data_IF_639455940328
#
_entry.id   IF_639455940328
#
_cell.length_a   1.000
_cell.length_b   1.000
_cell.length_c   1.000
_cell.angle_alpha   90.00
_cell.angle_beta   90.00
_cell.angle_gamma   90.00
#
_symmetry.space_group_name_H-M   'P 1'
#
loop_
_entity.id
_entity.type
_entity.pdbx_description
1 polymer ?
#
# COMPACT_ATOMS: atom_id res chain seq x y z
N UNK A 1 0.82 8.53 15.66
CA UNK A 1 1.79 9.28 14.34
C UNK A 1 0.89 8.26 13.14
N UNK A 2 0.91 8.67 11.97
CA UNK A 2 0.43 7.82 10.74
C UNK A 2 0.91 7.60 9.63
N UNK A 3 1.43 6.37 9.88
CA UNK A 3 2.72 6.24 8.89
C UNK A 3 2.66 6.09 7.13
N UNK A 4 1.34 5.78 7.21
CA UNK A 4 0.32 6.36 5.59
C UNK A 4 -0.78 6.81 5.63
N UNK A 5 -0.97 7.44 4.74
CA UNK A 5 -2.36 8.56 4.79
C UNK A 5 -2.60 8.50 3.00
N UNK A 6 -3.73 8.36 2.32
CA UNK A 6 -4.19 8.59 1.37
C UNK A 6 -4.99 10.28 1.21
N UNK A 7 -5.01 10.90 0.47
CA UNK A 7 -5.67 11.94 0.39
C UNK A 7 -5.35 12.76 -0.95
N UNK A 8 -6.22 13.17 -1.33
CA UNK A 8 -6.44 14.29 -2.93
C UNK A 8 -5.93 13.52 -4.02
N UNK A 9 -6.19 12.36 -3.97
CA UNK A 9 -5.37 11.28 -5.05
C UNK A 9 -3.81 11.00 -4.90
N UNK A 10 -3.16 11.73 -3.68
CA UNK A 10 -1.90 10.94 -3.16
C UNK A 10 -2.04 10.13 -2.18
N UNK A 11 -0.78 9.50 -2.20
CA UNK A 11 -0.25 8.68 -1.00
C UNK A 11 1.11 9.64 -0.47
N UNK A 12 0.49 9.86 1.03
CA UNK A 12 1.60 10.61 2.30
C UNK A 12 1.92 9.02 2.73
N UNK A 13 3.19 9.11 2.86
CA UNK A 13 4.35 8.37 3.68
C UNK A 13 5.10 8.65 4.69
N UNK A 14 5.52 8.37 6.06
CA UNK A 14 6.32 8.92 6.57
C UNK A 14 7.29 8.41 6.24
N UNK A 15 9.07 8.85 6.31
CA UNK A 15 9.81 8.46 6.20
C UNK A 15 10.91 8.12 7.03
N UNK A 16 10.74 6.82 7.18
CA UNK A 16 11.08 6.23 8.40
C UNK A 16 12.52 6.17 8.96
N UNK A 17 13.09 6.61 7.24
CA UNK A 17 14.90 6.51 7.62
C UNK A 17 15.53 7.35 8.63
N UNK A 18 14.49 8.92 8.71
CA UNK A 18 14.74 10.16 8.97
C UNK A 18 14.28 9.98 10.43
N UNK A 19 13.87 8.80 11.31
CA UNK A 19 13.32 8.82 12.71
C UNK A 19 14.63 8.30 13.38
N UNK A 20 14.83 8.55 14.60
CA UNK A 20 13.70 9.53 15.14
C UNK A 20 14.16 10.99 14.95
N UNK A 21 15.55 11.35 14.46
CA UNK A 21 16.20 12.81 14.24
C UNK A 21 14.81 13.72 13.38
N UNK A 22 14.23 13.11 12.84
CA UNK A 22 13.30 14.56 11.99
C UNK A 22 12.03 13.18 11.41
N UNK A 23 10.85 13.97 11.39
CA UNK A 23 9.59 13.75 11.35
C UNK A 23 9.40 14.34 9.74
N UNK A 24 9.71 13.86 8.93
CA UNK A 24 9.27 14.16 7.19
C UNK A 24 8.29 13.23 6.61
N UNK A 25 7.52 13.84 5.50
CA UNK A 25 6.65 13.01 4.58
C UNK A 25 6.83 12.98 3.32
N UNK A 26 6.72 12.48 2.38
CA UNK A 26 6.90 12.06 0.97
C UNK A 26 5.95 11.72 0.95
N UNK A 27 5.47 12.78 -0.36
CA UNK A 27 4.07 12.86 -1.28
C UNK A 27 4.65 12.13 -2.36
N UNK A 28 3.77 10.78 -2.88
CA UNK A 28 3.54 10.40 -3.66
C UNK A 28 2.44 10.58 -4.74
N UNK A 29 2.79 10.96 -5.91
CA UNK A 29 1.92 10.94 -6.67
C UNK A 29 2.01 10.27 -8.17
N UNK A 30 2.97 9.00 -8.19
CA UNK A 30 2.91 8.37 -8.77
C UNK A 30 3.45 6.61 -8.35
N UNK A 31 2.92 5.81 -8.87
CA UNK A 31 3.30 4.75 -8.08
C UNK A 31 4.97 4.35 -8.46
N UNK A 32 5.44 4.71 -9.55
CA UNK A 32 6.94 5.18 -9.60
C UNK A 32 7.28 5.40 -7.94
N UNK A 33 6.93 6.34 -7.35
CA UNK A 33 7.51 7.19 -6.11
C UNK A 33 6.86 6.02 -5.06
N UNK A 34 6.28 5.30 -4.90
CA UNK A 34 5.69 4.50 -3.92
C UNK A 34 6.84 3.35 -3.80
N UNK A 35 7.23 2.78 -5.70
CA UNK A 35 8.22 1.75 -5.72
C UNK A 35 9.68 1.78 -5.14
N UNK A 36 10.28 3.67 -5.08
CA UNK A 36 10.89 4.40 -4.91
C UNK A 36 11.30 4.25 -3.24
N UNK A 37 9.92 4.37 -2.48
CA UNK A 37 9.72 4.90 -0.74
C UNK A 37 9.94 2.93 -0.95
N UNK A 38 9.07 2.19 -1.52
CA UNK A 38 9.92 0.85 -0.55
C UNK A 38 11.04 0.09 -0.82
N UNK A 39 11.46 0.40 -2.11
CA UNK A 39 13.15 -0.21 -2.40
C UNK A 39 13.73 0.43 -1.24
N UNK A 40 13.71 1.95 -1.45
CA UNK A 40 15.22 2.64 -0.21
C UNK A 40 14.75 2.29 1.50
N UNK A 41 13.55 1.38 1.43
CA UNK A 41 13.13 1.57 3.26
C UNK A 41 12.79 2.74 3.58
N UNK A 42 12.24 4.05 2.74
CA UNK A 42 11.45 5.15 3.24
C UNK A 42 10.01 4.29 3.67
N UNK A 43 9.72 3.15 3.85
CA UNK A 43 8.58 2.65 4.34
C UNK A 43 9.01 1.43 4.31
N UNK A 44 8.67 0.68 5.71
CA UNK A 44 9.08 -0.32 5.77
C UNK A 44 8.23 -1.39 7.03
N UNK A 45 8.21 -2.55 7.19
CA UNK A 45 6.99 -3.29 7.81
C UNK A 45 6.32 -4.00 6.99
N UNK A 46 6.35 -5.59 7.62
CA UNK A 46 5.63 -6.06 6.14
C UNK A 46 4.02 -5.93 5.94
N UNK A 47 3.01 -5.50 6.64
CA UNK A 47 1.95 -4.92 6.57
C UNK A 47 1.96 -3.89 6.16
N UNK A 48 2.48 -2.57 6.13
CA UNK A 48 2.59 -1.17 5.56
C UNK A 48 3.19 -1.43 4.30
N UNK A 49 4.17 -2.39 4.12
CA UNK A 49 4.35 -2.40 2.56
C UNK A 49 3.51 -2.87 1.78
N UNK A 50 2.75 -3.61 2.18
CA UNK A 50 1.64 -3.69 1.62
C UNK A 50 0.48 -2.86 1.61
N UNK A 51 0.26 -2.50 2.41
CA UNK A 51 -0.62 -1.34 2.39
C UNK A 51 -0.35 0.13 1.19
N UNK A 52 1.24 0.18 1.47
CA UNK A 52 1.75 1.11 0.34
C UNK A 52 1.65 0.44 -0.92
N UNK A 53 1.76 -0.52 -1.37
CA UNK A 53 1.99 -1.22 -2.93
C UNK A 53 0.24 -0.85 -3.02
N UNK A 54 -0.51 -1.33 -2.37
CA UNK A 54 -1.83 -1.06 -2.44
C UNK A 54 -2.25 0.26 -2.91
N UNK A 55 -1.95 0.79 -2.37
CA UNK A 55 -2.54 3.02 -2.65
C UNK A 55 -1.59 3.05 -4.12
N UNK A 56 -0.43 2.19 -4.47
CA UNK A 56 0.35 2.58 -5.86
C UNK A 56 -0.16 2.14 -6.90
N UNK A 57 -1.00 0.91 -6.46
CA UNK A 57 -1.45 0.62 -7.32
C UNK A 57 -2.92 1.29 -7.95
N UNK A 58 -3.64 2.23 -6.81
CA UNK A 58 -4.46 3.25 -7.24
C UNK A 58 -3.75 4.32 -7.82
N UNK A 59 -2.64 4.44 -7.86
CA UNK A 59 -1.91 5.61 -8.47
C UNK A 59 -1.85 5.57 -9.68
N UNK A 60 -1.56 3.97 -10.21
CA UNK A 60 -1.48 3.35 -11.17
C UNK A 60 -2.56 3.38 -12.19
N UNK A 61 -3.56 3.47 -11.97
CA UNK A 61 -4.87 3.03 -12.36
C UNK A 61 -5.13 4.71 -12.53
N UNK A 62 -4.29 5.83 -11.38
CA UNK A 62 -5.14 7.31 -12.11
C UNK A 62 -4.12 7.42 -12.83
N UNK A 63 -2.60 7.02 -13.22
CA UNK A 63 -1.50 7.23 -14.00
C UNK A 63 -2.87 7.14 -15.46
N UNK A 64 -3.05 5.81 -15.49
CA UNK A 64 -3.71 5.17 -16.84
C UNK A 64 -4.43 6.18 -17.95
N UNK A 65 -5.56 6.79 -16.64
CA UNK A 65 -6.44 7.85 -17.36
C UNK A 65 -5.61 8.79 -18.33
N UNK A 66 -4.52 8.97 -18.62
CA UNK A 66 -3.46 9.48 -20.00
C UNK A 66 -3.73 8.74 -21.08
N UNK A 67 -3.52 7.38 -21.14
CA UNK A 67 -3.17 6.42 -22.01
C UNK A 67 -4.46 5.85 -22.92
N UNK A 68 -4.51 6.16 -23.98
CA UNK A 68 -5.68 5.18 -24.71
C UNK A 68 -6.15 3.94 -23.90
N UNK A 69 -7.82 4.36 -23.84
CA UNK A 69 -8.38 2.71 -22.91
C UNK A 69 -7.81 1.34 -23.20
N UNK A 70 -7.38 0.93 -24.65
CA UNK A 70 -6.85 0.07 -25.06
C UNK A 70 -5.25 -0.49 -23.77
N UNK A 71 -4.47 0.48 -23.87
CA UNK A 71 -3.60 0.36 -22.95
C UNK A 71 -3.42 0.66 -21.76
N UNK A 72 -4.53 0.63 -20.82
CA UNK A 72 -4.96 1.47 -19.62
C UNK A 72 -4.59 -0.31 -18.57
N UNK A 73 -5.49 -0.96 -19.28
CA UNK A 73 -5.27 -2.20 -18.58
C UNK A 73 -3.98 -2.70 -18.10
N UNK A 74 -3.14 -2.87 -19.72
CA UNK A 74 -1.57 -3.33 -19.43
C UNK A 74 -0.57 -2.46 -18.72
N UNK A 75 -1.23 -1.26 -18.92
CA UNK A 75 -0.62 -0.36 -18.15
C UNK A 75 -0.33 -0.58 -16.22
N UNK A 76 -1.84 -0.74 -15.91
CA UNK A 76 -1.79 -1.41 -14.39
C UNK A 76 -1.44 -2.65 -14.20
N UNK A 77 -1.50 -3.36 -14.77
CA UNK A 77 -0.69 -4.85 -14.98
C UNK A 77 0.59 -4.56 -14.51
N UNK A 78 1.54 -4.13 -15.35
CA UNK A 78 2.41 -3.71 -15.63
C UNK A 78 3.58 -3.32 -14.11
N UNK A 79 2.54 -1.95 -13.67
CA UNK A 79 2.83 -1.24 -12.62
C UNK A 79 2.57 -1.90 -11.15
N UNK A 80 1.60 -3.44 -11.33
CA UNK A 80 1.76 -4.23 -10.49
C UNK A 80 2.71 -4.98 -10.18
N UNK A 81 3.36 -5.35 -11.72
CA UNK A 81 4.46 -6.49 -11.60
C UNK A 81 5.50 -5.71 -11.26
N UNK A 82 5.90 -4.27 -11.37
CA UNK A 82 7.20 -3.72 -10.90
C UNK A 82 7.01 -3.55 -9.62
N UNK A 83 5.79 -3.09 -8.86
CA UNK A 83 5.30 -2.91 -7.27
C UNK A 83 5.85 -4.22 -6.69
N UNK A 84 5.69 -5.08 -6.99
CA UNK A 84 6.07 -6.67 -6.74
C UNK A 84 7.40 -6.85 -6.90
N UNK A 85 8.04 -6.57 -7.66
CA UNK A 85 9.30 -7.07 -7.98
C UNK A 85 10.44 -5.92 -6.84
N UNK A 86 9.75 -4.89 -6.25
CA UNK A 86 10.44 -3.66 -5.17
C UNK A 86 10.90 -4.97 -4.18
N UNK A 87 10.68 -5.49 -3.73
CA UNK A 87 11.14 -6.30 -2.47
C UNK A 87 10.50 -8.08 -3.12
N UNK A 88 11.49 -8.73 -3.78
CA UNK A 88 10.76 -10.33 -3.77
C UNK A 88 10.61 -11.40 -2.74
N UNK A 89 11.33 -11.18 -1.76
CA UNK A 89 10.92 -11.94 -0.53
C UNK A 89 9.85 -11.28 0.72
N UNK A 90 9.47 -10.47 -0.03
CA UNK A 90 8.25 -9.44 0.93
C UNK A 90 7.25 -10.41 0.62
N UNK A 91 6.62 -11.45 1.37
CA UNK A 91 5.40 -12.00 0.83
C UNK A 91 4.10 -11.13 1.27
N UNK A 92 3.93 -10.41 2.02
CA UNK A 92 2.91 -9.49 2.07
C UNK A 92 2.38 -8.87 0.82
N UNK A 93 3.36 -8.00 0.68
CA UNK A 93 3.63 -7.36 -0.62
C UNK A 93 3.04 -8.14 -1.89
N UNK A 94 3.57 -9.10 -2.35
CA UNK A 94 3.04 -10.33 -3.19
C UNK A 94 1.98 -10.62 -3.11
N UNK A 95 1.50 -10.81 -1.79
CA UNK A 95 -0.49 -11.22 -1.89
C UNK A 95 -0.94 -9.93 -2.02
N UNK A 96 -0.56 -9.06 -1.46
CA UNK A 96 -1.80 -7.62 -1.70
C UNK A 96 -1.77 -7.24 -3.43
N UNK A 97 -0.61 -6.82 -3.99
CA UNK A 97 -0.69 -6.76 -5.47
C UNK A 97 -1.28 -8.27 -6.21
N UNK A 98 -1.40 -8.97 -6.03
CA UNK A 98 -1.60 -10.49 -6.78
C UNK A 98 -3.48 -9.92 -6.21
N UNK A 99 -3.98 -9.90 -5.00
CA UNK A 99 -5.28 -10.11 -4.69
C UNK A 99 -5.72 -8.33 -5.68
N UNK A 100 -5.05 -7.67 -5.74
CA UNK A 100 -5.16 -6.54 -6.63
C UNK A 100 -5.42 -6.71 -7.96
N UNK A 101 -3.96 -6.91 -8.70
CA UNK A 101 -4.11 -7.92 -10.07
C UNK A 101 -5.13 -8.64 -10.70
N UNK A 102 -5.68 -9.59 -9.70
CA UNK A 102 -7.21 -10.25 -9.95
C UNK A 102 -8.00 -9.51 -10.18
N UNK A 103 -8.27 -8.57 -9.27
CA UNK A 103 -9.61 -7.47 -9.35
C UNK A 103 -9.43 -6.62 -10.39
N UNK A 104 -8.39 -6.00 -11.19
CA UNK A 104 -8.15 -5.45 -12.22
C UNK A 104 -8.65 -6.30 -13.38
N UNK A 105 -8.05 -7.79 -13.31
CA UNK A 105 -8.62 -8.54 -14.42
C UNK A 105 -9.75 -8.31 -14.71
N UNK A 106 -10.40 -8.99 -13.49
CA UNK A 106 -12.47 -8.82 -13.32
C UNK A 106 -13.11 -7.79 -13.48
N UNK A 107 -12.80 -6.79 -13.06
CA UNK A 107 -13.28 -5.31 -13.23
C UNK A 107 -13.54 -4.52 -14.50
N UNK A 108 -15.25 -4.14 -14.47
CA UNK A 108 -15.13 -2.74 -15.98
C UNK A 108 -14.49 -1.99 -15.28
N UNK A 109 -13.45 -1.43 -16.68
CA UNK A 109 -12.45 -0.05 -16.56
C UNK A 109 -12.71 0.69 -16.38
N UNK A 110 -13.98 1.32 -16.20
CA UNK A 110 -15.17 2.22 -15.90
C UNK A 110 -14.94 2.65 -14.57
N UNK A 111 -14.88 1.88 -13.41
CA UNK A 111 -14.77 2.47 -12.29
C UNK A 111 -13.57 1.61 -11.53
N UNK A 112 -12.55 1.28 -12.34
CA UNK A 112 -11.83 0.71 -11.74
C UNK A 112 -10.68 1.20 -10.78
N UNK A 113 -10.71 2.88 -10.58
CA UNK A 113 -9.96 3.49 -9.54
C UNK A 113 -10.48 3.52 -8.43
N UNK A 114 -12.35 3.86 -8.22
CA UNK A 114 -12.94 3.35 -7.16
C UNK A 114 -12.84 2.07 -6.65
N UNK A 115 -12.93 1.21 -7.34
CA UNK A 115 -12.76 -0.29 -6.66
C UNK A 115 -11.21 -0.64 -6.43
N UNK A 116 -10.12 -0.21 -6.90
CA UNK A 116 -8.82 -0.64 -6.07
C UNK A 116 -8.93 0.82 -5.07
N UNK A 117 -9.49 1.67 -4.78
CA UNK A 117 -8.83 2.69 -3.94
C UNK A 117 -9.87 2.02 -2.52
N UNK A 118 -10.97 1.54 -3.02
CA UNK A 118 -11.96 0.43 -2.26
C UNK A 118 -11.03 -0.34 -1.53
N UNK A 119 -10.29 -1.67 -1.84
CA UNK A 119 -9.69 -2.43 -1.52
C UNK A 119 -8.22 -1.96 -0.98
N UNK A 120 -7.73 -0.71 -1.41
CA UNK A 120 -6.67 -0.26 -0.63
C UNK A 120 -6.78 0.27 0.60
N UNK A 121 -8.16 0.83 0.49
CA UNK A 121 -8.30 1.43 2.21
C UNK A 121 -9.22 0.35 2.97
N UNK A 122 -9.60 -0.86 2.51
CA UNK A 122 -10.26 -1.89 3.06
C UNK A 122 -8.91 -2.60 3.52
N UNK A 123 -8.00 -2.86 3.06
CA UNK A 123 -6.63 -3.27 3.51
C UNK A 123 -5.77 -2.76 4.79
N UNK A 124 -5.93 -1.58 4.37
CA UNK A 124 -5.52 -0.32 5.43
C UNK A 124 -6.52 -0.65 6.76
N UNK A 125 -7.58 -0.53 6.93
CA UNK A 125 -8.36 -0.81 7.88
C UNK A 125 -8.49 -1.86 8.11
N UNK A 126 -8.13 -3.37 7.82
CA UNK A 126 -8.28 -4.51 8.15
C UNK A 126 -7.08 -4.59 9.37
N UNK A 127 -5.60 -3.94 8.63
CA UNK A 127 -4.38 -3.93 9.46
C UNK A 127 -5.19 -3.48 10.69
N UNK A 128 -5.42 -1.92 10.71
CA UNK A 128 -5.48 -1.47 11.82
C UNK A 128 -6.67 -2.50 12.87
N UNK A 129 -7.54 -3.03 12.56
CA UNK A 129 -8.53 -3.81 13.42
C UNK A 129 -7.64 -5.18 13.85
N UNK A 130 -6.73 -5.85 12.52
CA UNK A 130 -6.03 -6.66 13.62
C UNK A 130 -4.78 -6.74 14.58
N UNK A 131 -4.32 -5.14 14.26
CA UNK A 131 -3.06 -4.55 15.03
C UNK A 131 -3.98 -4.98 16.42
N UNK A 132 -5.02 -3.61 16.73
CA UNK A 132 -6.33 -3.58 18.07
C UNK A 132 -6.58 -5.24 18.46
N UNK A 133 -6.77 -5.96 17.69
CA UNK A 133 -6.79 -7.29 18.18
C UNK A 133 -5.83 -7.92 18.70
N UNK A 134 -5.01 -8.00 18.34
CA UNK A 134 -3.44 -8.97 18.43
C UNK A 134 -2.88 -7.73 20.13
N UNK A 135 -3.01 -6.83 20.18
CA UNK A 135 -2.32 -5.94 21.23
C UNK A 135 -3.69 -6.31 22.55
N UNK A 136 -5.29 -6.31 22.28
CA UNK A 136 -6.38 -6.59 23.14
C UNK A 136 -6.29 -8.10 23.80
N UNK A 137 -5.97 -9.32 22.54
CA UNK A 137 -5.62 -10.65 23.51
C UNK A 137 -4.48 -10.52 23.97
N UNK A 138 -3.31 -9.89 23.16
CA UNK A 138 -1.94 -10.06 24.09
C UNK A 138 -1.75 -9.61 25.51
N UNK A 139 -2.42 -8.33 25.92
CA UNK A 139 -2.42 -7.89 27.29
C UNK A 139 -3.12 -8.88 28.02
N UNK A 140 -3.77 -9.80 27.87
CA UNK A 140 -4.04 -10.40 29.14
C UNK A 140 -3.07 -11.46 29.49
N UNK A 141 -2.06 -11.57 28.19
CA UNK A 141 -0.66 -12.63 28.91
C UNK A 141 0.03 -11.64 29.96
N UNK A 142 0.02 -10.58 30.01
CA UNK A 142 0.58 -9.95 31.00
C UNK A 142 0.06 -9.15 31.84
N UNK A 143 -1.25 -9.54 32.41
CA UNK A 143 -1.79 -9.00 33.46
C UNK A 143 -1.23 -9.65 35.18
N UNK A 144 -0.81 -10.82 35.22
CA UNK A 144 -0.03 -11.40 36.07
C UNK A 144 1.61 -11.46 36.31
N UNK A 145 2.37 -10.36 35.30
CA UNK A 145 3.72 -10.60 35.51
C UNK A 145 4.02 -9.27 36.14
N UNK A 146 4.61 -9.15 37.40
CA UNK A 146 5.05 -8.24 38.18
C UNK A 146 6.25 -7.87 36.93
N UNK A 147 5.92 -6.69 36.82
CA UNK A 147 7.64 -6.18 36.31
C UNK A 147 8.28 -5.20 37.01
#
# INVERSE_FOLDING_TARGET
MNAIKWNNNELIILDQRKLPLTTSYIKCKSYKTVIDAIYTLSVRGAPLIGIAAAYGMVLAAIESQKLPKSRQKDFIINAGNKLKNTRPTAVNLSLVINKILKLTEKSDFKNIINILLKEATDIDKEDQILCDKIANNGIELFKNKKI
#
